data_IF_739996062304
#
_entry.id   IF_739996062304
#
_cell.length_a   1.000
_cell.length_b   1.000
_cell.length_c   1.000
_cell.angle_alpha   90.00
_cell.angle_beta   90.00
_cell.angle_gamma   90.00
#
_symmetry.space_group_name_H-M   'P 1'
#
loop_
_entity.id
_entity.type
_entity.pdbx_description
1 polymer ?
#
# COMPACT_ATOMS: atom_id res chain seq x y z
N UNK A 1 14.38 -9.69 -21.72
CA UNK A 1 15.22 -9.52 -20.11
C UNK A 1 15.87 -8.63 -19.94
N UNK A 2 16.14 -7.61 -19.38
CA UNK A 2 17.20 -6.49 -18.96
C UNK A 2 18.81 -7.16 -18.44
N UNK A 3 19.47 -6.65 -18.94
CA UNK A 3 20.62 -7.06 -18.09
C UNK A 3 20.31 -7.17 -16.41
N UNK A 4 19.58 -6.22 -16.19
CA UNK A 4 19.89 -6.07 -14.94
C UNK A 4 18.81 -7.41 -14.18
N UNK A 5 17.69 -7.46 -14.98
CA UNK A 5 16.64 -8.32 -14.34
C UNK A 5 17.77 -10.13 -14.34
N UNK A 6 18.95 -10.44 -15.41
CA UNK A 6 19.84 -11.25 -15.48
C UNK A 6 20.72 -11.44 -14.38
N UNK A 7 21.26 -10.46 -13.96
CA UNK A 7 21.79 -10.56 -12.89
C UNK A 7 21.40 -10.38 -11.65
N UNK A 8 20.07 -9.74 -11.70
CA UNK A 8 19.61 -10.67 -10.31
C UNK A 8 18.77 -11.76 -10.65
N UNK A 9 18.30 -12.49 -11.01
CA UNK A 9 18.25 -13.58 -11.50
C UNK A 9 19.02 -14.68 -11.01
N UNK A 10 20.55 -14.22 -11.66
CA UNK A 10 21.49 -15.42 -11.29
C UNK A 10 22.61 -15.29 -9.29
N UNK A 11 21.86 -13.84 -9.30
CA UNK A 11 21.98 -14.05 -7.36
C UNK A 11 21.58 -14.53 -7.03
N UNK A 12 19.83 -14.32 -7.15
CA UNK A 12 19.41 -15.11 -6.31
C UNK A 12 19.32 -16.46 -6.77
N UNK A 13 19.60 -17.40 -7.30
CA UNK A 13 19.79 -18.59 -7.85
C UNK A 13 21.07 -19.29 -7.00
N UNK A 14 22.19 -17.92 -7.22
CA UNK A 14 23.16 -18.37 -6.65
C UNK A 14 23.22 -18.78 -5.01
N UNK A 15 22.45 -17.81 -4.12
CA UNK A 15 21.63 -18.06 -3.30
C UNK A 15 20.85 -18.62 -2.96
N UNK A 16 19.84 -19.62 -3.74
CA UNK A 16 19.61 -20.82 -3.40
C UNK A 16 20.49 -21.82 -3.05
N UNK A 17 21.34 -22.19 -4.30
CA UNK A 17 22.39 -22.89 -4.42
C UNK A 17 22.99 -23.23 -2.96
N UNK A 18 23.27 -21.76 -2.48
CA UNK A 18 24.28 -22.07 -1.20
C UNK A 18 23.58 -22.38 -0.28
N UNK A 19 22.25 -21.51 -0.07
CA UNK A 19 21.50 -22.18 1.21
C UNK A 19 21.33 -23.51 1.36
N UNK A 20 21.18 -24.27 0.14
CA UNK A 20 20.69 -25.78 -0.35
C UNK A 20 21.67 -26.50 -0.13
N UNK A 21 23.39 -26.08 0.05
CA UNK A 21 24.17 -26.88 0.31
C UNK A 21 24.82 -26.89 2.15
N UNK A 22 24.37 -25.67 2.63
CA UNK A 22 24.28 -25.76 4.05
C UNK A 22 23.11 -25.92 4.42
N UNK A 23 21.94 -26.12 4.12
CA UNK A 23 20.88 -26.77 4.45
C UNK A 23 21.33 -28.27 4.75
N UNK A 24 22.05 -29.16 3.52
CA UNK A 24 22.61 -30.31 3.88
C UNK A 24 23.20 -31.04 5.03
N UNK A 25 24.03 -29.84 5.25
CA UNK A 25 25.03 -29.68 6.57
C UNK A 25 24.53 -30.03 7.67
N UNK A 26 23.01 -30.15 7.73
CA UNK A 26 22.10 -29.70 8.99
C UNK A 26 21.02 -31.13 9.26
N UNK A 27 21.29 -31.80 10.35
CA UNK A 27 20.34 -32.84 10.36
C UNK A 27 19.63 -32.56 11.49
N UNK A 28 18.09 -32.34 11.20
CA UNK A 28 16.99 -31.54 11.69
C UNK A 28 16.72 -32.83 12.66
N UNK A 29 16.78 -33.93 12.54
CA UNK A 29 15.96 -34.88 13.15
C UNK A 29 16.62 -36.19 12.83
N UNK A 30 17.37 -36.79 14.17
CA UNK A 30 18.22 -37.81 13.76
C UNK A 30 17.55 -38.98 13.67
N UNK A 31 17.66 -39.83 13.11
CA UNK A 31 17.30 -40.99 12.09
C UNK A 31 15.49 -40.73 10.94
N UNK A 32 15.17 -39.54 10.82
CA UNK A 32 14.23 -39.12 9.72
C UNK A 32 14.89 -39.12 8.75
N UNK A 33 15.10 -39.91 7.30
CA UNK A 33 15.85 -39.01 6.25
C UNK A 33 15.05 -38.81 5.63
N UNK A 34 14.97 -36.85 4.86
CA UNK A 34 14.38 -36.02 4.12
C UNK A 34 13.49 -34.96 5.10
N UNK A 35 13.74 -34.87 6.29
CA UNK A 35 13.29 -33.45 7.04
C UNK A 35 14.49 -32.47 6.80
N UNK A 36 14.29 -31.45 6.19
CA UNK A 36 15.08 -30.32 5.55
C UNK A 36 14.31 -29.01 5.94
N UNK A 37 15.16 -27.97 6.53
CA UNK A 37 14.77 -26.59 6.91
C UNK A 37 13.83 -25.67 6.00
N UNK A 38 14.05 -25.74 4.54
CA UNK A 38 13.52 -25.23 3.92
C UNK A 38 13.96 -23.87 3.13
N UNK A 39 15.63 -23.72 3.82
CA UNK A 39 16.12 -22.51 3.86
C UNK A 39 15.72 -21.91 2.49
N UNK A 40 16.71 -22.70 1.47
CA UNK A 40 16.60 -22.85 -0.43
C UNK A 40 15.17 -22.15 -0.82
N UNK A 41 13.81 -22.68 -0.01
CA UNK A 41 12.75 -22.35 -0.66
C UNK A 41 12.19 -21.35 -0.07
N UNK A 42 12.92 -20.37 0.69
CA UNK A 42 12.58 -19.11 1.21
C UNK A 42 12.94 -17.83 0.16
N UNK A 43 14.33 -18.15 -0.45
CA UNK A 43 14.45 -17.25 -1.55
C UNK A 43 13.59 -17.33 -2.89
N UNK A 44 12.77 -18.95 -2.97
CA UNK A 44 11.72 -18.81 -4.24
C UNK A 44 10.97 -18.00 -3.39
N UNK A 45 10.10 -18.20 -2.49
CA UNK A 45 9.26 -18.11 -1.83
C UNK A 45 9.31 -15.97 -2.12
N UNK A 46 10.43 -15.68 -1.88
CA UNK A 46 10.82 -14.14 -1.77
C UNK A 46 10.61 -13.91 -4.01
N UNK A 47 11.07 -14.94 -4.40
CA UNK A 47 11.09 -14.41 -5.66
C UNK A 47 9.95 -14.44 -6.44
N UNK A 48 8.71 -15.18 -5.40
CA UNK A 48 7.08 -15.37 -6.39
C UNK A 48 6.49 -13.87 -5.82
N UNK A 49 7.12 -13.85 -4.66
CA UNK A 49 6.15 -12.47 -4.12
C UNK A 49 6.73 -11.19 -5.63
N UNK A 50 7.92 -11.06 -5.28
CA UNK A 50 9.02 -9.52 -5.90
C UNK A 50 8.99 -9.79 -7.63
N UNK A 51 9.79 -10.78 -8.26
CA UNK A 51 9.94 -11.02 -9.58
C UNK A 51 8.85 -11.38 -10.56
N UNK A 52 8.81 -11.28 -11.43
CA UNK A 52 7.93 -11.46 -12.47
C UNK A 52 7.59 -13.38 -12.51
N UNK A 53 6.18 -14.00 -12.29
CA UNK A 53 5.85 -15.43 -12.21
C UNK A 53 7.02 -16.23 -13.27
N UNK A 54 7.30 -15.72 -14.21
CA UNK A 54 7.74 -16.49 -14.82
C UNK A 54 9.78 -16.87 -14.35
N UNK A 55 9.92 -15.67 -13.75
CA UNK A 55 11.24 -15.14 -13.27
C UNK A 55 10.89 -16.81 -12.08
N UNK A 56 10.02 -16.42 -11.27
CA UNK A 56 10.08 -17.87 -10.22
C UNK A 56 10.25 -18.87 -10.43
N UNK A 57 9.86 -18.76 -11.54
CA UNK A 57 9.51 -20.57 -12.18
C UNK A 57 10.92 -21.01 -12.38
N UNK A 58 11.54 -19.85 -13.62
CA UNK A 58 12.80 -20.45 -13.93
C UNK A 58 13.86 -20.75 -12.82
N UNK A 59 13.99 -19.80 -11.72
CA UNK A 59 14.52 -20.14 -10.30
C UNK A 59 14.54 -21.56 -10.04
N UNK A 60 13.21 -22.09 -10.42
CA UNK A 60 12.87 -23.36 -9.62
C UNK A 60 13.58 -24.60 -10.46
N UNK A 61 13.35 -24.28 -11.42
CA UNK A 61 14.27 -25.41 -12.24
C UNK A 61 15.40 -25.11 -12.23
N UNK A 62 16.30 -24.22 -12.12
CA UNK A 62 17.59 -23.88 -12.51
C UNK A 62 17.71 -24.80 -11.05
N UNK A 63 17.10 -24.19 -9.93
CA UNK A 63 17.46 -24.68 -8.80
C UNK A 63 17.48 -26.50 -8.61
N UNK A 64 16.30 -27.01 -9.36
CA UNK A 64 16.35 -28.77 -9.25
C UNK A 64 17.12 -28.78 -10.15
N UNK A 65 18.02 -28.52 -11.17
CA UNK A 65 18.99 -29.17 -12.02
C UNK A 65 20.06 -28.91 -11.64
N UNK A 66 20.67 -27.47 -11.18
CA UNK A 66 21.79 -27.26 -10.82
C UNK A 66 21.76 -27.77 -9.71
N UNK A 67 21.26 -27.78 -8.83
CA UNK A 67 21.30 -28.57 -7.20
C UNK A 67 21.42 -30.00 -7.74
N UNK A 68 20.55 -30.71 -7.90
CA UNK A 68 20.62 -32.10 -9.01
C UNK A 68 22.66 -32.50 -9.37
N UNK A 69 23.00 -31.55 -9.85
CA UNK A 69 24.49 -32.21 -10.25
C UNK A 69 25.32 -31.62 -9.41
N UNK A 70 24.59 -30.42 -8.61
CA UNK A 70 26.09 -29.77 -7.79
C UNK A 70 26.22 -31.05 -6.23
N UNK A 71 24.87 -31.54 -5.91
CA UNK A 71 24.92 -32.18 -4.90
C UNK A 71 23.98 -33.36 -4.55
N UNK A 72 22.93 -32.89 -5.15
CA UNK A 72 21.64 -34.35 -4.99
C UNK A 72 22.10 -35.52 -5.66
N UNK A 73 22.79 -35.53 -7.24
CA UNK A 73 22.53 -36.38 -8.38
C UNK A 73 21.39 -36.79 -9.07
N UNK A 74 21.12 -37.13 -9.86
CA UNK A 74 19.56 -37.64 -10.82
C UNK A 74 18.43 -38.04 -10.13
N UNK A 75 18.76 -38.84 -8.93
CA UNK A 75 17.55 -39.44 -8.58
C UNK A 75 17.10 -38.07 -7.36
N UNK A 76 17.93 -37.41 -6.98
CA UNK A 76 17.38 -36.38 -6.06
C UNK A 76 16.80 -34.82 -6.72
N UNK A 77 17.89 -34.53 -7.95
CA UNK A 77 17.25 -33.97 -9.01
C UNK A 77 15.63 -33.96 -8.87
N UNK A 78 15.51 -35.39 -9.46
CA UNK A 78 14.00 -35.43 -9.75
C UNK A 78 12.97 -35.50 -8.62
N UNK A 79 13.29 -35.68 -7.47
CA UNK A 79 12.64 -35.48 -6.31
C UNK A 79 12.49 -34.10 -5.77
N UNK A 80 13.42 -33.26 -5.94
CA UNK A 80 13.57 -31.84 -5.65
C UNK A 80 12.76 -31.04 -7.15
N UNK A 81 12.75 -31.88 -8.39
CA UNK A 81 11.68 -31.11 -9.18
C UNK A 81 10.31 -31.39 -9.21
N UNK A 82 10.16 -32.80 -8.45
CA UNK A 82 8.33 -32.95 -8.43
C UNK A 82 8.03 -32.21 -7.25
N UNK A 83 8.72 -32.19 -6.31
CA UNK A 83 8.68 -31.37 -5.18
C UNK A 83 8.25 -30.09 -5.21
N UNK A 84 9.57 -29.45 -6.00
CA UNK A 84 9.00 -28.36 -6.23
C UNK A 84 8.16 -27.73 -7.33
N UNK A 85 7.96 -28.43 -8.41
CA UNK A 85 6.73 -28.06 -9.01
C UNK A 85 5.53 -27.86 -8.19
N UNK A 86 4.98 -28.91 -7.62
CA UNK A 86 3.95 -29.04 -7.21
C UNK A 86 3.55 -27.91 -6.11
N UNK A 87 4.69 -27.71 -5.50
CA UNK A 87 5.07 -26.42 -4.52
C UNK A 87 4.95 -25.50 -4.63
N UNK A 88 5.69 -25.14 -6.30
CA UNK A 88 5.34 -23.64 -6.60
C UNK A 88 4.04 -23.24 -6.95
N UNK A 89 2.95 -24.37 -7.71
CA UNK A 89 1.88 -24.03 -7.99
C UNK A 89 0.86 -24.22 -6.99
N UNK A 90 1.11 -24.51 -5.71
CA UNK A 90 0.21 -23.93 -4.51
C UNK A 90 0.62 -23.21 -4.08
N UNK A 91 1.70 -22.51 -3.79
CA UNK A 91 2.25 -21.21 -3.35
C UNK A 91 1.72 -19.95 -4.45
N UNK A 92 1.47 -20.29 -5.39
CA UNK A 92 1.09 -19.21 -6.93
C UNK A 92 -0.82 -19.19 -6.25
N UNK A 93 -1.00 -20.04 -6.61
CA UNK A 93 -2.85 -19.87 -6.48
C UNK A 93 -3.13 -19.82 -4.82
N UNK A 94 -2.23 -19.78 -3.84
CA UNK A 94 -2.59 -19.43 -2.35
C UNK A 94 -1.87 -17.74 -2.60
N UNK A 95 -1.19 -17.32 -2.82
CA UNK A 95 -0.85 -16.25 -3.61
C UNK A 95 -1.80 -15.39 -4.32
N UNK A 96 -2.84 -15.87 -4.76
CA UNK A 96 -4.41 -15.24 -5.33
C UNK A 96 -5.38 -15.21 -4.73
N UNK A 97 -5.57 -16.12 -3.41
CA UNK A 97 -6.41 -16.14 -2.63
C UNK A 97 -5.76 -15.47 -1.58
N UNK A 98 -6.48 -14.08 -0.79
CA UNK A 98 -6.18 -12.87 -0.24
C UNK A 98 -6.38 -13.38 1.01
N UNK A 99 -6.64 -14.25 1.91
CA UNK A 99 -6.95 -15.06 2.61
C UNK A 99 -5.95 -15.49 3.21
N UNK A 100 -4.48 -16.27 2.99
CA UNK A 100 -3.55 -16.73 3.43
C UNK A 100 -1.82 -15.52 3.42
N UNK A 101 -1.88 -15.60 4.60
CA UNK A 101 -0.43 -14.51 5.18
C UNK A 101 1.12 -15.44 4.05
N UNK A 102 1.80 -14.84 4.29
CA UNK A 102 3.69 -15.49 3.66
C UNK A 102 3.53 -17.06 4.47
N UNK A 103 3.37 -16.69 5.58
CA UNK A 103 3.73 -18.06 6.39
C UNK A 103 2.75 -19.06 6.09
N UNK A 104 0.62 -19.07 5.88
CA UNK A 104 0.24 -19.95 5.01
C UNK A 104 0.72 -20.22 3.93
N UNK A 105 1.16 -19.46 2.80
CA UNK A 105 1.86 -19.53 2.10
C UNK A 105 2.81 -20.96 2.16
N UNK A 106 3.48 -20.44 2.76
CA UNK A 106 5.24 -21.19 2.97
C UNK A 106 4.75 -22.51 3.55
N UNK A 107 3.97 -22.71 4.17
CA UNK A 107 3.10 -24.11 5.16
C UNK A 107 2.58 -24.71 4.04
N UNK A 108 1.71 -24.22 3.01
CA UNK A 108 1.20 -24.97 1.63
C UNK A 108 2.07 -25.31 0.93
N UNK A 109 3.19 -24.66 0.37
CA UNK A 109 4.20 -25.19 -0.50
C UNK A 109 4.95 -26.05 0.02
N UNK A 110 5.66 -25.94 1.38
CA UNK A 110 6.34 -27.25 2.50
C UNK A 110 5.59 -28.84 1.93
N UNK A 111 4.01 -28.39 2.59
CA UNK A 111 3.40 -29.78 2.49
C UNK A 111 2.57 -30.77 1.39
N UNK A 112 2.73 -29.20 -0.15
CA UNK A 112 2.96 -30.12 -1.24
C UNK A 112 4.25 -30.24 -1.63
N UNK A 113 5.26 -29.89 -1.26
CA UNK A 113 6.76 -30.15 -2.18
C UNK A 113 6.89 -31.58 -0.98
N UNK A 114 6.82 -31.79 -0.34
CA UNK A 114 6.39 -32.98 0.24
C UNK A 114 5.59 -33.96 0.31
N UNK A 115 4.24 -33.86 -0.64
CA UNK A 115 3.38 -34.47 -1.41
C UNK A 115 4.24 -34.95 -2.54
N UNK A 116 4.56 -34.20 -3.23
CA UNK A 116 5.10 -34.35 -4.60
C UNK A 116 6.49 -35.29 -4.06
N UNK A 117 7.30 -35.26 -3.44
CA UNK A 117 8.39 -36.17 -3.12
C UNK A 117 7.54 -37.76 -2.57
N UNK A 118 6.82 -37.71 -1.88
CA UNK A 118 6.77 -39.15 -1.39
C UNK A 118 5.16 -39.52 -2.71
N UNK A 119 4.82 -38.62 -3.84
CA UNK A 119 4.42 -39.28 -4.74
C UNK A 119 5.10 -39.74 -6.09
N UNK A 120 6.02 -38.90 -6.14
CA UNK A 120 7.01 -39.76 -6.52
C UNK A 120 8.07 -41.02 -6.36
N UNK A 121 8.38 -41.08 -4.97
CA UNK A 121 8.59 -42.48 -4.48
C UNK A 121 7.21 -43.25 -4.46
N UNK A 122 6.87 -43.30 -4.61
CA UNK A 122 5.74 -44.42 -4.80
C UNK A 122 5.42 -44.70 -6.33
N UNK A 123 5.48 -43.94 -7.37
CA UNK A 123 5.75 -44.31 -8.75
C UNK A 123 7.38 -44.76 -8.54
N UNK A 124 8.41 -44.51 -8.40
CA UNK A 124 9.69 -44.75 -8.48
C UNK A 124 9.95 -46.35 -7.94
N UNK A 125 9.71 -46.36 -6.63
CA UNK A 125 10.14 -47.10 -5.85
C UNK A 125 8.74 -48.65 -5.57
N UNK A 126 7.43 -48.30 -6.08
CA UNK A 126 6.46 -49.01 -5.60
C UNK A 126 6.00 -49.38 -4.66
N UNK A 127 6.91 -48.74 -3.68
CA UNK A 127 6.29 -49.37 -2.23
C UNK A 127 5.41 -48.49 -1.42
N UNK A 128 4.44 -48.69 -0.51
CA UNK A 128 4.03 -48.30 0.83
C UNK A 128 4.17 -47.51 1.35
N UNK A 129 5.86 -48.00 1.94
CA UNK A 129 6.27 -47.41 3.10
C UNK A 129 6.28 -45.82 3.44
N UNK A 130 6.17 -45.37 2.01
CA UNK A 130 6.74 -44.33 2.21
C UNK A 130 5.56 -43.30 2.89
N UNK A 131 4.25 -44.02 2.18
CA UNK A 131 2.91 -43.21 2.64
C UNK A 131 2.65 -43.65 3.95
N UNK A 132 3.31 -44.76 4.99
CA UNK A 132 3.43 -45.08 6.27
C UNK A 132 3.76 -43.94 7.16
N UNK A 133 5.05 -43.52 6.34
CA UNK A 133 6.15 -42.22 7.07
C UNK A 133 4.93 -41.17 6.66
N UNK A 134 3.94 -40.51 5.55
CA UNK A 134 3.81 -39.45 5.45
C UNK A 134 2.63 -38.59 6.62
N UNK A 135 2.16 -38.71 7.51
CA UNK A 135 2.00 -38.52 8.03
C UNK A 135 2.74 -37.55 9.52
N UNK A 136 3.44 -38.03 9.67
CA UNK A 136 5.21 -37.49 10.59
C UNK A 136 6.07 -36.81 9.10
N UNK A 137 5.77 -36.62 8.38
CA UNK A 137 6.71 -35.99 7.33
C UNK A 137 5.66 -34.82 6.74
N UNK A 138 4.78 -34.79 6.70
CA UNK A 138 3.48 -33.93 6.91
C UNK A 138 3.98 -33.02 7.70
N UNK A 139 3.36 -33.26 9.34
CA UNK A 139 3.57 -33.09 10.23
C UNK A 139 5.20 -32.33 10.41
N UNK A 140 5.84 -32.56 9.90
CA UNK A 140 7.33 -31.90 10.03
C UNK A 140 7.09 -30.84 9.01
N UNK A 141 6.63 -31.33 7.57
CA UNK A 141 6.94 -30.08 6.76
C UNK A 141 5.91 -29.16 6.84
N UNK A 142 5.15 -28.80 8.11
CA UNK A 142 3.81 -27.44 8.67
C UNK A 142 5.08 -26.88 9.35
N UNK A 143 6.21 -27.60 10.04
CA UNK A 143 6.62 -27.18 11.66
C UNK A 143 7.94 -26.04 10.42
N UNK A 144 8.43 -26.96 9.60
CA UNK A 144 9.57 -26.25 8.29
C UNK A 144 8.55 -25.17 7.65
N UNK A 145 7.58 -25.30 6.58
CA UNK A 145 6.79 -24.22 6.45
C UNK A 145 6.66 -23.26 7.39
N UNK A 146 5.94 -23.30 8.63
CA UNK A 146 6.07 -22.24 9.36
C UNK A 146 7.81 -21.41 9.82
N UNK A 147 8.19 -22.12 9.85
CA UNK A 147 9.91 -21.59 10.18
C UNK A 147 10.52 -21.01 9.18
N UNK A 148 10.53 -21.19 7.87
CA UNK A 148 10.31 -20.55 6.66
C UNK A 148 9.66 -19.42 6.09
N UNK A 149 8.21 -19.75 6.74
CA UNK A 149 7.31 -18.19 6.83
C UNK A 149 7.86 -17.45 6.99
N UNK A 150 8.26 -17.31 8.23
CA UNK A 150 8.44 -16.49 9.15
C UNK A 150 9.79 -15.63 9.04
N UNK A 151 10.76 -16.57 8.01
CA UNK A 151 11.98 -15.78 7.46
C UNK A 151 11.85 -14.74 6.56
N UNK A 152 10.96 -15.81 5.55
CA UNK A 152 10.59 -15.36 4.16
C UNK A 152 9.60 -13.87 4.49
N UNK A 153 8.71 -13.74 5.44
CA UNK A 153 8.26 -12.42 6.05
C UNK A 153 8.74 -11.35 6.57
N UNK A 154 9.97 -11.58 7.44
CA UNK A 154 10.55 -10.68 8.10
C UNK A 154 11.88 -10.04 6.32
N UNK A 155 12.21 -11.07 5.93
CA UNK A 155 12.84 -10.50 4.90
C UNK A 155 12.23 -9.59 3.55
N UNK A 156 10.73 -10.03 3.71
CA UNK A 156 9.92 -9.62 2.74
C UNK A 156 9.92 -7.75 3.65
N UNK A 157 9.50 -7.81 4.86
CA UNK A 157 9.36 -6.58 5.35
C UNK A 157 10.79 -5.78 5.60
N UNK A 158 12.20 -6.57 5.59
CA UNK A 158 13.07 -5.63 5.85
C UNK A 158 13.36 -5.01 4.47
N UNK A 159 12.76 -5.47 3.43
CA UNK A 159 12.99 -5.18 1.80
C UNK A 159 12.21 -4.28 1.23
N UNK A 160 10.48 -3.99 1.71
CA UNK A 160 9.93 -3.33 1.64
C UNK A 160 10.44 -2.13 2.66
N UNK A 161 11.16 -2.09 3.19
CA UNK A 161 11.28 -0.52 4.07
C UNK A 161 12.29 0.01 3.11
N UNK A 162 13.16 -0.59 2.57
CA UNK A 162 14.06 -0.28 1.30
C UNK A 162 13.55 0.12 0.19
N UNK A 163 12.62 -0.25 -0.56
CA UNK A 163 12.36 -0.58 -1.77
C UNK A 163 10.64 0.11 -1.52
N UNK A 164 10.32 1.19 -2.54
CA UNK A 164 8.97 1.85 -2.45
C UNK A 164 8.03 0.59 -3.43
N UNK A 165 8.80 0.17 -3.91
CA UNK A 165 8.55 -0.59 -5.33
C UNK A 165 7.53 -1.89 -4.93
N UNK A 166 8.85 -2.37 -3.54
CA UNK A 166 8.61 -3.42 -3.39
C UNK A 166 7.26 -4.12 -2.36
N UNK A 167 6.95 -2.60 -1.62
CA UNK A 167 5.97 -2.22 -0.90
C UNK A 167 4.78 -1.99 -1.43
N UNK A 168 4.35 -1.51 -2.43
CA UNK A 168 3.35 -1.36 -3.58
C UNK A 168 3.03 -2.96 -3.95
N UNK A 169 4.28 -3.76 -3.99
CA UNK A 169 3.54 -5.49 -4.21
C UNK A 169 2.96 -6.09 -3.75
N UNK A 170 3.76 -6.27 -2.53
CA UNK A 170 3.33 -6.75 -1.17
C UNK A 170 1.85 -6.35 -0.88
N UNK A 171 1.18 -5.22 -0.75
CA UNK A 171 0.17 -4.55 -0.38
C UNK A 171 -0.78 -4.97 -1.81
N UNK A 172 -0.34 -5.18 -2.81
CA UNK A 172 -1.24 -5.79 -4.19
C UNK A 172 -1.56 -7.39 -3.67
N UNK A 173 -0.74 -7.61 -3.09
CA UNK A 173 -1.04 -9.18 -2.29
C UNK A 173 -1.47 -9.69 -1.41
N UNK A 174 -1.73 -8.36 -0.69
CA UNK A 174 -2.44 -8.63 1.01
C UNK A 174 -1.61 -9.50 1.45
N UNK A 175 -0.44 -8.60 1.42
CA UNK A 175 1.09 -9.53 2.51
C UNK A 175 1.29 -8.35 3.41
N UNK A 176 1.36 -7.21 2.54
CA UNK A 176 1.26 -5.83 3.34
C UNK A 176 1.17 -5.84 4.86
N UNK A 177 1.81 -5.33 5.84
CA UNK A 177 1.54 -5.38 7.28
C UNK A 177 0.11 -4.27 7.26
N UNK A 178 -0.62 -4.95 7.72
CA UNK A 178 -1.79 -4.09 8.20
C UNK A 178 -1.58 -3.18 9.17
N UNK A 179 -1.82 -1.98 8.48
CA UNK A 179 -0.58 -0.73 9.25
C UNK A 179 -0.86 -0.73 11.44
N UNK A 180 0.65 -1.19 11.51
CA UNK A 180 0.74 -1.20 13.22
C UNK A 180 -0.03 0.32 13.60
N UNK A 181 -0.87 0.13 14.05
CA UNK A 181 -1.66 1.29 15.30
C UNK A 181 -0.09 2.13 15.74
N UNK A 182 0.48 2.97 15.12
CA UNK A 182 1.47 3.91 15.49
C UNK A 182 2.95 3.44 15.03
N UNK A 183 3.06 2.95 13.55
CA UNK A 183 4.68 3.00 13.19
C UNK A 183 4.71 3.26 12.04
N UNK A 184 3.47 3.84 11.06
CA UNK A 184 3.54 4.35 9.55
C UNK A 184 4.52 5.92 10.28
N UNK A 185 5.91 5.84 9.42
CA UNK A 185 6.41 7.10 9.19
C UNK A 185 5.73 7.47 8.46
N UNK A 186 4.25 8.37 8.17
CA UNK A 186 4.19 8.78 7.10
C UNK A 186 5.72 9.45 6.57
N UNK A 187 5.99 10.49 5.92
CA UNK A 187 7.09 11.15 5.31
C UNK A 187 7.64 12.36 6.19
N UNK A 188 8.33 12.16 7.08
CA UNK A 188 8.45 13.37 7.80
C UNK A 188 9.24 13.91 7.28
N UNK A 189 8.15 15.07 6.70
CA UNK A 189 9.17 15.97 6.13
C UNK A 189 9.37 17.69 6.67
N UNK A 190 10.44 18.05 6.96
CA UNK A 190 11.64 18.58 7.58
C UNK A 190 11.36 19.57 7.88
N UNK A 191 10.07 20.25 7.46
CA UNK A 191 9.95 22.20 8.10
C UNK A 191 8.82 22.21 8.75
N UNK A 192 8.05 20.97 9.69
CA UNK A 192 6.60 21.67 10.48
C UNK A 192 5.35 21.75 9.53
N UNK A 193 5.53 22.03 8.04
CA UNK A 193 4.46 22.02 7.46
C UNK A 193 3.85 21.55 7.24
N UNK A 194 2.85 20.42 7.59
CA UNK A 194 2.26 18.95 8.19
C UNK A 194 2.56 18.63 9.15
N UNK A 195 1.12 18.37 9.39
CA UNK A 195 0.39 17.78 10.89
C UNK A 195 -0.23 16.66 10.34
N UNK A 196 0.46 15.54 11.14
CA UNK A 196 -0.59 14.13 10.62
C UNK A 196 -1.24 13.78 11.73
N UNK A 197 -2.58 13.56 11.37
CA UNK A 197 -3.85 13.37 12.23
C UNK A 197 -3.74 12.22 12.79
N UNK A 198 -3.37 11.75 14.10
CA UNK A 198 -2.80 10.34 14.50
C UNK A 198 -3.70 10.22 15.77
N UNK A 199 -3.93 8.79 15.83
CA UNK A 199 -4.40 8.98 17.43
C UNK A 199 -3.42 9.85 18.43
N UNK A 200 -4.02 9.66 19.47
CA UNK A 200 -3.24 10.98 20.50
C UNK A 200 -2.83 12.67 19.85
N UNK A 201 -3.19 12.67 18.64
CA UNK A 201 -2.97 13.74 18.38
C UNK A 201 -4.27 14.86 19.28
N UNK A 202 -3.53 16.17 19.54
CA UNK A 202 -4.36 17.04 20.20
C UNK A 202 -3.29 18.37 19.88
N UNK A 203 -4.03 19.66 19.11
CA UNK A 203 -4.12 20.74 18.63
C UNK A 203 -3.75 21.48 20.21
N UNK A 204 -3.08 22.15 20.51
CA UNK A 204 -3.40 23.23 22.03
C UNK A 204 -4.03 24.59 21.87
N UNK A 205 -3.73 24.76 20.19
CA UNK A 205 -4.54 25.72 19.49
C UNK A 205 -5.68 25.72 19.41
N UNK A 206 -6.90 26.38 19.52
CA UNK A 206 -7.90 26.65 19.21
C UNK A 206 -7.74 26.75 17.35
N UNK A 207 -8.32 26.36 16.54
CA UNK A 207 -8.60 25.89 15.28
C UNK A 207 -9.75 26.45 14.50
N UNK A 208 -9.66 27.18 13.90
CA UNK A 208 -10.65 27.04 12.45
C UNK A 208 -10.27 26.19 11.40
N UNK A 209 -11.18 25.15 10.62
CA UNK A 209 -10.95 23.92 9.99
C UNK A 209 -11.26 24.56 8.67
N UNK A 210 -10.85 24.13 7.59
CA UNK A 210 -11.10 24.07 6.36
C UNK A 210 -10.88 22.82 6.00
N UNK A 211 -12.18 22.08 5.46
CA UNK A 211 -12.85 21.05 4.93
C UNK A 211 -12.23 20.71 3.63
N UNK A 212 -11.55 19.44 3.22
CA UNK A 212 -11.30 19.15 1.94
C UNK A 212 -10.13 18.43 1.38
N UNK A 213 -10.50 17.79 -0.10
CA UNK A 213 -9.46 17.49 -0.72
C UNK A 213 -8.55 18.28 -1.62
N UNK A 214 -8.12 19.09 -1.49
CA UNK A 214 -7.81 20.36 -1.70
C UNK A 214 -6.27 19.99 -2.77
N UNK A 215 -7.38 19.37 -3.98
CA UNK A 215 -6.31 19.17 -5.18
C UNK A 215 -6.54 20.19 -5.86
N UNK A 216 -5.02 20.08 -6.02
CA UNK A 216 -4.42 21.66 -7.08
C UNK A 216 -4.55 22.93 -6.59
N UNK A 217 -5.30 22.88 -5.63
CA UNK A 217 -5.64 24.31 -4.62
C UNK A 217 -6.44 25.59 -5.83
N UNK A 218 -7.08 25.20 -6.59
CA UNK A 218 -7.79 26.25 -7.42
C UNK A 218 -8.52 27.23 -6.83
N UNK A 219 -8.82 28.10 -7.02
CA UNK A 219 -9.85 29.24 -6.66
C UNK A 219 -10.92 28.96 -6.15
N UNK A 220 -11.83 28.30 -6.33
CA UNK A 220 -12.48 27.40 -5.24
C UNK A 220 -12.01 27.13 -3.92
N UNK A 221 -10.94 26.56 -4.14
CA UNK A 221 -10.10 26.58 -2.94
C UNK A 221 -9.34 27.35 -1.99
N UNK A 222 -9.13 28.58 -2.86
CA UNK A 222 -8.40 29.89 -2.01
C UNK A 222 -9.74 30.51 -1.37
N UNK A 223 -10.74 30.63 -2.17
CA UNK A 223 -11.98 30.93 -1.34
C UNK A 223 -12.06 30.83 0.02
N UNK A 224 -12.48 29.52 0.29
CA UNK A 224 -12.40 28.48 1.57
C UNK A 224 -11.71 29.05 2.38
N UNK A 225 -10.55 29.53 1.68
CA UNK A 225 -9.12 29.71 2.60
C UNK A 225 -9.22 31.09 3.14
N UNK A 226 -9.60 32.07 2.02
CA UNK A 226 -9.56 33.27 2.23
C UNK A 226 -10.55 33.95 3.28
N UNK A 227 -11.87 33.11 3.33
CA UNK A 227 -13.04 33.38 4.76
C UNK A 227 -12.89 32.38 5.76
N UNK A 228 -12.05 31.97 5.72
CA UNK A 228 -11.08 31.21 7.33
C UNK A 228 -10.28 32.38 7.78
N UNK A 229 -9.35 33.20 7.09
CA UNK A 229 -8.44 34.54 7.88
C UNK A 229 -9.28 35.29 7.53
N UNK A 230 -10.25 35.79 7.16
CA UNK A 230 -11.40 37.04 7.24
C UNK A 230 -12.24 36.59 8.89
N UNK A 231 -12.87 35.07 9.36
CA UNK A 231 -13.42 34.74 10.04
C UNK A 231 -12.22 34.63 11.45
N UNK A 232 -11.44 34.54 11.60
CA UNK A 232 -10.02 34.10 12.30
C UNK A 232 -9.20 35.40 12.33
N UNK A 233 -9.97 36.17 11.76
CA UNK A 233 -9.06 37.39 11.66
C UNK A 233 -9.57 38.38 13.52
N UNK A 234 -8.79 38.91 14.13
CA UNK A 234 -9.09 39.42 15.24
C UNK A 234 -8.91 37.85 16.56
N UNK A 235 -9.24 36.68 16.57
CA UNK A 235 -9.45 35.76 17.00
C UNK A 235 -7.96 35.18 17.45
N UNK A 236 -7.96 34.10 18.47
CA UNK A 236 -6.26 33.66 18.73
C UNK A 236 -6.40 32.43 17.65
N UNK A 237 -7.38 31.86 17.10
CA UNK A 237 -7.73 30.45 15.93
C UNK A 237 -7.08 30.72 14.56
N UNK A 238 -6.28 29.81 15.26
CA UNK A 238 -5.10 29.18 13.68
C UNK A 238 -5.79 28.30 12.66
N UNK A 239 -6.01 29.19 11.18
CA UNK A 239 -6.38 28.38 10.14
C UNK A 239 -5.49 27.20 9.93
N UNK A 240 -6.15 26.18 10.55
CA UNK A 240 -5.87 24.73 9.78
C UNK A 240 -7.19 24.50 8.92
N UNK A 241 -5.80 23.67 7.47
CA UNK A 241 -6.79 22.97 6.65
C UNK A 241 -6.58 21.64 6.93
N UNK A 242 -7.53 20.67 6.72
CA UNK A 242 -7.99 19.22 6.86
C UNK A 242 -8.01 18.64 5.48
N UNK A 243 -6.98 17.85 5.62
CA UNK A 243 -6.87 16.55 4.27
C UNK A 243 -6.47 15.51 4.29
N UNK A 244 -6.38 15.13 3.05
CA UNK A 244 -6.36 13.37 2.59
C UNK A 244 -4.75 13.26 2.19
N UNK A 245 -4.18 12.03 2.50
CA UNK A 245 -2.80 11.72 2.07
C UNK A 245 -2.78 10.77 0.59
N UNK A 246 -4.34 10.33 0.36
CA UNK A 246 -4.70 10.23 -0.72
C UNK A 246 -6.19 10.27 -1.33
N UNK A 247 -6.55 10.65 -2.76
CA UNK A 247 -7.99 10.63 -2.18
C UNK A 247 -9.33 9.86 -2.28
N UNK A 248 -10.02 9.84 -1.56
CA UNK A 248 -11.01 8.90 -1.34
C UNK A 248 -11.24 8.07 -2.69
N UNK A 249 -11.70 8.68 -3.27
CA UNK A 249 -12.12 7.72 -5.00
C UNK A 249 -10.53 6.46 -5.15
N UNK A 250 -9.29 7.40 -5.08
CA UNK A 250 -7.91 6.34 -5.74
C UNK A 250 -8.13 5.08 -4.73
N UNK A 251 -8.43 5.15 -3.36
CA UNK A 251 -8.83 4.42 -2.56
C UNK A 251 -9.82 3.23 -2.52
N UNK A 252 -10.90 3.80 -2.73
CA UNK A 252 -12.08 2.76 -2.71
C UNK A 252 -12.23 2.32 -4.30
N UNK A 253 -12.01 3.35 -4.76
CA UNK A 253 -11.69 2.22 -6.45
C UNK A 253 -10.34 2.70 -7.59
N UNK A 254 -9.62 2.09 -6.82
CA UNK A 254 -8.04 2.20 -7.26
C UNK A 254 -7.99 1.77 -9.21
N UNK A 255 -9.19 1.26 -9.43
CA UNK A 255 -8.71 0.87 -11.14
C UNK A 255 -9.64 2.42 -11.77
N UNK A 256 -9.96 3.14 -11.24
CA UNK A 256 -10.34 4.24 -11.64
C UNK A 256 -9.77 5.53 -10.88
N UNK A 257 -8.48 5.37 -10.12
CA UNK A 257 -8.14 6.09 -9.36
C UNK A 257 -7.32 7.78 -10.69
N UNK A 258 -8.01 8.54 -10.96
CA UNK A 258 -6.79 9.41 -11.51
C UNK A 258 -6.13 10.37 -11.00
N UNK A 259 -4.68 10.78 -11.74
CA UNK A 259 -3.61 11.44 -10.85
C UNK A 259 -3.94 12.82 -10.23
N UNK A 260 -3.35 12.87 -9.28
CA UNK A 260 -3.90 14.16 -8.29
C UNK A 260 -3.09 15.09 -9.41
N UNK A 261 -3.67 16.68 -9.12
CA UNK A 261 -2.87 17.47 -9.95
C UNK A 261 -1.75 17.94 -9.30
N UNK A 262 -1.70 17.83 -7.75
CA UNK A 262 -0.47 18.23 -7.11
C UNK A 262 0.30 16.58 -6.02
N UNK A 263 1.20 16.77 -6.33
CA UNK A 263 1.68 16.15 -4.96
C UNK A 263 1.48 16.83 -3.18
N UNK A 264 1.39 15.66 -2.46
CA UNK A 264 0.75 16.66 -1.48
C UNK A 264 1.63 17.46 -0.66
N UNK A 265 3.59 17.50 -0.66
CA UNK A 265 4.35 18.60 -0.38
C UNK A 265 3.69 19.49 -1.47
N UNK A 266 3.13 19.73 -2.72
CA UNK A 266 3.06 20.84 -3.44
C UNK A 266 1.70 21.48 -2.97
N UNK A 267 0.38 20.79 -2.91
CA UNK A 267 -0.36 21.16 -2.16
C UNK A 267 -0.17 21.93 -0.52
N UNK A 268 0.65 21.00 0.57
CA UNK A 268 0.73 21.99 2.08
C UNK A 268 1.42 23.00 1.56
N UNK A 269 2.22 22.93 0.29
CA UNK A 269 2.91 24.79 0.46
C UNK A 269 1.94 25.71 -0.51
N UNK A 270 0.94 25.46 -1.38
CA UNK A 270 0.14 26.05 -1.62
C UNK A 270 -0.67 27.06 -0.95
N UNK A 271 -1.42 25.81 -0.31
CA UNK A 271 -1.94 25.91 1.49
C UNK A 271 -1.36 27.15 2.39
N UNK A 272 -0.43 26.56 2.45
CA UNK A 272 0.27 27.59 3.30
C UNK A 272 0.45 29.04 2.48
N UNK A 273 0.79 29.12 1.30
CA UNK A 273 1.00 30.66 0.32
C UNK A 273 -0.30 31.27 0.60
N UNK A 274 -1.52 30.46 0.45
CA UNK A 274 -2.81 31.57 0.79
C UNK A 274 -3.03 31.35 2.22
N UNK A 275 -2.18 31.49 3.32
CA UNK A 275 -2.83 31.55 4.40
C UNK A 275 -2.57 30.75 5.50
N UNK A 276 -2.92 29.49 5.35
CA UNK A 276 -3.06 28.19 6.10
C UNK A 276 -2.10 28.07 7.15
N UNK A 277 -2.37 28.06 8.43
CA UNK A 277 -1.57 28.28 9.62
C UNK A 277 -0.68 26.75 10.15
N UNK A 278 -1.76 25.90 9.59
CA UNK A 278 -1.51 24.54 9.53
C UNK A 278 -2.15 23.48 8.55
N UNK A 279 -1.67 22.24 8.01
CA UNK A 279 -2.15 21.37 7.18
C UNK A 279 -2.03 20.21 7.96
N UNK A 280 -3.27 19.89 8.03
CA UNK A 280 -3.73 18.52 9.01
C UNK A 280 -4.07 17.51 8.18
N UNK A 281 -2.88 16.65 8.10
CA UNK A 281 -2.95 15.51 6.61
C UNK A 281 -3.98 14.20 7.32
N UNK A 282 -5.00 13.46 7.33
CA UNK A 282 -5.28 12.32 7.93
C UNK A 282 -5.16 11.39 6.77
N UNK A 283 -4.59 9.93 7.16
CA UNK A 283 -4.34 9.03 6.60
C UNK A 283 -5.45 8.15 6.13
N UNK A 284 -6.16 8.48 5.26
CA UNK A 284 -7.02 7.34 4.10
C UNK A 284 -7.04 6.30 3.94
N UNK A 285 -7.80 5.13 4.89
CA UNK A 285 -7.54 4.00 4.96
C UNK A 285 -8.93 3.10 5.53
N UNK A 286 -9.00 1.93 5.61
CA UNK A 286 -10.05 1.36 5.87
C UNK A 286 -10.95 1.56 7.48
N UNK A 287 -9.94 2.48 8.06
CA UNK A 287 -11.12 2.81 9.66
C UNK A 287 -11.35 4.33 8.79
N UNK A 288 -10.57 4.98 8.68
CA UNK A 288 -11.21 6.34 7.76
C UNK A 288 -12.48 6.13 7.27
N UNK A 289 -12.35 5.40 6.20
CA UNK A 289 -12.80 4.70 5.18
C UNK A 289 -14.80 4.36 5.47
N UNK A 290 -14.26 3.80 6.87
CA UNK A 290 -15.53 3.05 7.60
C UNK A 290 -15.96 4.03 8.89
N UNK A 291 -15.46 5.20 8.99
CA UNK A 291 -15.96 6.49 10.04
C UNK A 291 -17.07 6.64 10.03
N UNK A 292 -17.83 7.02 10.73
CA UNK A 292 -19.17 7.67 10.51
C UNK A 292 -18.97 8.65 11.13
N UNK A 293 -19.91 10.06 10.06
CA UNK A 293 -20.06 11.26 10.06
C UNK A 293 -19.83 11.75 11.63
N UNK A 294 -20.42 11.30 12.01
CA UNK A 294 -20.62 11.67 13.64
C UNK A 294 -19.30 11.70 14.52
N UNK A 295 -18.11 10.79 13.92
CA UNK A 295 -17.11 9.85 14.70
C UNK A 295 -16.34 11.03 13.83
N UNK A 296 -15.92 10.81 13.28
CA UNK A 296 -15.17 11.77 11.98
C UNK A 296 -15.31 13.56 13.27
N UNK A 297 -16.67 14.19 13.47
CA UNK A 297 -16.91 15.20 14.25
C UNK A 297 -16.31 15.12 15.32
N UNK A 298 -16.90 14.08 15.94
CA UNK A 298 -16.18 14.42 17.11
C UNK A 298 -15.00 14.16 17.48
N UNK A 299 -14.33 12.98 16.88
CA UNK A 299 -13.10 12.63 17.33
C UNK A 299 -11.54 13.41 16.54
N UNK A 300 -12.19 14.15 15.05
CA UNK A 300 -11.12 14.37 13.88
C UNK A 300 -11.19 15.93 14.50
N UNK A 301 -12.19 16.44 14.46
CA UNK A 301 -12.69 18.13 14.50
C UNK A 301 -12.66 18.53 15.60
N UNK A 302 -13.25 18.17 16.47
CA UNK A 302 -13.38 18.63 17.89
C UNK A 302 -12.18 17.92 18.79
N UNK A 303 -12.07 16.72 19.00
CA UNK A 303 -11.45 16.82 19.86
C UNK A 303 -9.68 16.57 19.12
N UNK A 304 -9.62 16.34 18.25
CA UNK A 304 -7.65 16.17 17.62
C UNK A 304 -7.76 17.68 17.30
N UNK A 305 -8.45 18.21 16.48
CA UNK A 305 -8.08 19.39 15.98
C UNK A 305 -8.57 20.74 16.83
N UNK A 306 -9.50 20.88 17.55
CA UNK A 306 -9.84 21.86 18.42
C UNK A 306 -10.19 22.77 17.67
N UNK A 307 -11.36 22.51 16.84
CA UNK A 307 -12.03 23.28 16.02
C UNK A 307 -12.94 24.08 17.02
N UNK A 308 -13.15 25.31 16.29
CA UNK A 308 -14.20 26.42 16.94
C UNK A 308 -15.05 26.75 16.08
N UNK A 309 -14.55 26.89 14.64
CA UNK A 309 -15.45 27.46 13.49
C UNK A 309 -14.73 26.27 12.71
N UNK A 310 -15.47 25.68 11.12
CA UNK A 310 -15.59 24.85 10.39
C UNK A 310 -15.69 25.98 8.93
N UNK A 311 -15.32 25.88 7.82
CA UNK A 311 -15.15 26.17 6.63
C UNK A 311 -15.11 24.83 5.60
N UNK A 312 -16.41 24.75 4.80
CA UNK A 312 -16.53 23.63 3.79
C UNK A 312 -17.15 23.94 2.55
N UNK A 313 -16.65 23.62 1.21
CA UNK A 313 -17.57 23.77 0.70
C UNK A 313 -19.01 23.36 0.03
N UNK A 314 -19.51 23.25 -0.55
CA UNK A 314 -21.63 23.05 -0.43
C UNK A 314 -21.48 22.00 -0.81
N UNK A 315 -20.51 21.09 -2.11
CA UNK A 315 -20.75 19.55 -2.63
C UNK A 315 -19.87 19.02 -1.53
N UNK A 316 -19.09 19.86 -0.25
CA UNK A 316 -18.57 18.88 0.66
C UNK A 316 -18.72 17.54 1.43
N UNK A 317 -18.52 16.52 1.13
CA UNK A 317 -19.31 14.88 1.69
C UNK A 317 -18.21 14.38 2.66
N UNK A 318 -18.28 13.94 3.97
CA UNK A 318 -17.38 12.95 4.76
C UNK A 318 -18.64 11.95 5.16
N UNK A 319 -17.39 11.21 6.28
CA UNK A 319 -18.84 10.03 6.95
C UNK A 319 -18.42 8.75 5.83
N UNK A 320 -19.31 7.62 6.60
CA UNK A 320 -19.05 6.11 6.24
C UNK A 320 -19.97 6.44 5.21
N UNK A 321 -19.15 5.86 3.38
CA UNK A 321 -19.59 6.14 2.10
C UNK A 321 -20.40 7.74 2.02
N UNK A 322 -19.88 8.55 2.55
CA UNK A 322 -20.65 9.53 2.25
C UNK A 322 -21.59 10.26 2.77
N UNK A 323 -22.09 9.88 4.05
CA UNK A 323 -23.76 9.56 4.68
C UNK A 323 -23.19 11.22 5.07
N UNK A 324 -22.72 11.96 5.39
CA UNK A 324 -22.78 13.52 6.04
C UNK A 324 -22.31 14.36 4.82
N UNK A 325 -22.94 15.42 4.86
CA UNK A 325 -23.08 16.50 4.13
C UNK A 325 -22.89 17.74 4.66
N UNK A 326 -23.56 18.83 3.80
CA UNK A 326 -23.52 20.26 4.47
C UNK A 326 -24.78 20.48 5.62
N UNK A 327 -25.89 19.90 5.20
CA UNK A 327 -26.73 19.66 6.45
C UNK A 327 -26.40 18.64 7.85
N UNK A 328 -25.90 17.82 7.78
CA UNK A 328 -25.78 17.20 8.76
C UNK A 328 -24.56 17.76 9.65
N UNK A 329 -23.55 18.43 8.65
CA UNK A 329 -22.50 19.38 9.31
C UNK A 329 -22.96 20.58 10.23
N UNK A 330 -23.76 20.93 9.29
CA UNK A 330 -24.40 22.12 10.23
C UNK A 330 -25.34 21.75 11.26
N UNK A 331 -25.86 20.32 11.68
CA UNK A 331 -26.73 20.59 12.46
C UNK A 331 -25.71 19.76 13.83
N UNK A 332 -24.90 19.04 13.34
CA UNK A 332 -23.76 18.57 13.99
C UNK A 332 -22.55 19.96 15.34
N UNK A 333 -22.29 20.99 14.07
CA UNK A 333 -22.08 22.31 14.43
C UNK A 333 -23.20 23.21 15.93
N UNK A 334 -24.24 22.75 15.32
CA UNK A 334 -25.12 23.47 16.29
C UNK A 334 -25.19 22.91 17.56
N UNK A 335 -25.47 21.57 17.29
CA UNK A 335 -25.42 20.59 18.96
C UNK A 335 -24.18 21.21 19.65
N UNK A 336 -23.02 21.37 18.85
CA UNK A 336 -21.30 21.76 19.56
C UNK A 336 -21.07 23.01 19.65
N UNK A 337 -21.83 23.51 19.45
CA UNK A 337 -21.67 25.56 19.69
C UNK A 337 -20.12 25.92 18.87
N UNK A 338 -19.92 25.12 17.55
CA UNK A 338 -19.02 25.28 16.86
C UNK A 338 -19.79 25.76 15.57
N UNK A 339 -18.66 27.15 14.69
CA UNK A 339 -19.47 28.07 13.71
C UNK A 339 -19.36 27.11 12.73
N UNK A 340 -20.22 27.38 11.42
CA UNK A 340 -20.01 27.02 10.11
C UNK A 340 -20.19 27.86 9.01
N UNK A 341 -19.51 28.06 8.75
CA UNK A 341 -19.51 28.44 6.98
C UNK A 341 -19.52 27.74 5.78
N UNK A 342 -20.42 27.46 5.03
CA UNK A 342 -20.55 27.01 3.75
C UNK A 342 -20.72 27.56 2.55
N UNK A 343 -19.22 27.48 1.82
CA UNK A 343 -19.33 28.13 0.69
C UNK A 343 -19.38 27.51 -0.48
N UNK A 344 -20.18 28.83 -1.44
CA UNK A 344 -20.76 28.62 -2.58
C UNK A 344 -19.77 28.24 -3.85
N UNK A 345 -20.25 27.42 -4.89
CA UNK A 345 -19.04 26.73 -5.56
C UNK A 345 -18.47 27.56 -6.64
N UNK A 346 -17.66 27.99 -7.15
CA UNK A 346 -16.77 29.18 -8.22
C UNK A 346 -17.14 28.82 -9.25
N UNK A 347 -17.94 29.68 -10.28
CA UNK A 347 -17.45 29.61 -11.53
C UNK A 347 -16.73 30.86 -12.25
N UNK A 348 -16.08 29.98 -13.69
CA UNK A 348 -15.51 30.99 -14.07
C UNK A 348 -16.60 32.27 -15.01
N UNK A 349 -16.09 33.24 -15.68
CA UNK A 349 -16.97 34.29 -16.47
C UNK A 349 -17.51 33.51 -17.09
N UNK A 350 -17.58 32.39 -18.11
CA UNK A 350 -18.05 31.69 -19.09
C UNK A 350 -19.27 30.79 -18.64
N UNK A 351 -19.32 31.04 -17.07
CA UNK A 351 -20.23 29.86 -16.32
C UNK A 351 -19.66 28.50 -15.94
N UNK A 352 -18.31 28.70 -16.61
CA UNK A 352 -18.14 26.94 -16.33
C UNK A 352 -17.62 26.76 -14.34
N UNK A 353 -18.12 25.44 -13.86
CA UNK A 353 -17.96 25.27 -12.94
C UNK A 353 -16.02 25.12 -12.02
N UNK A 354 -15.74 25.90 -11.31
CA UNK A 354 -14.21 25.22 -11.67
C UNK A 354 -14.32 24.41 -10.56
N UNK A 355 -13.72 23.48 -10.87
CA UNK A 355 -13.06 21.86 -9.92
C UNK A 355 -11.70 21.00 -10.26
N UNK A 356 -11.32 20.48 -9.47
CA UNK A 356 -10.26 19.64 -9.53
C UNK A 356 -10.32 18.65 -11.53
N UNK A 357 -11.53 18.31 -11.37
CA UNK A 357 -12.31 17.36 -12.70
C UNK A 357 -12.26 18.07 -13.79
N UNK A 358 -13.09 19.35 -13.55
CA UNK A 358 -12.70 20.22 -14.63
C UNK A 358 -11.00 20.81 -14.97
N UNK A 359 -10.02 20.68 -14.08
CA UNK A 359 -9.30 21.31 -14.31
C UNK A 359 -8.13 20.20 -15.12
N UNK A 360 -8.40 18.94 -14.55
CA UNK A 360 -7.71 17.49 -15.25
C UNK A 360 -8.38 17.46 -16.83
N UNK A 361 -9.85 17.59 -16.65
CA UNK A 361 -10.14 17.77 -18.04
C UNK A 361 -9.54 18.67 -18.97
N UNK A 362 -9.21 20.00 -18.79
CA UNK A 362 -8.67 21.31 -19.64
C UNK A 362 -7.29 20.74 -19.48
N UNK A 363 -6.74 20.28 -19.17
CA UNK A 363 -5.54 19.74 -19.55
C UNK A 363 -5.31 18.73 -19.97
N UNK A 364 -6.19 17.76 -20.18
CA UNK A 364 -6.40 16.56 -20.42
C UNK A 364 -6.37 16.99 -22.17
N UNK A 365 -7.27 18.30 -22.27
CA UNK A 365 -7.51 18.70 -23.76
C UNK A 365 -6.62 19.46 -24.31
N UNK A 366 -5.33 20.01 -23.53
CA UNK A 366 -4.03 20.96 -23.92
C UNK A 366 -5.15 22.11 -23.49
N UNK A 367 -5.48 22.41 -23.44
CA UNK A 367 -6.47 23.52 -22.88
C UNK A 367 -5.82 24.21 -21.38
N UNK A 368 -4.48 24.81 -21.28
CA UNK A 368 -3.45 25.56 -20.43
C UNK A 368 -3.71 26.52 -20.02
N UNK A 369 -4.94 26.88 -20.87
CA UNK A 369 -4.67 28.64 -20.79
C UNK A 369 -6.28 28.52 -19.63
N UNK A 370 -7.46 27.76 -19.58
CA UNK A 370 -8.61 27.48 -18.92
C UNK A 370 -8.18 26.57 -17.96
N UNK A 371 -7.22 26.27 -17.70
CA UNK A 371 -6.40 25.28 -16.08
C UNK A 371 -6.26 26.31 -15.50
N UNK A 372 -5.20 27.29 -16.32
CA UNK A 372 -4.75 28.55 -15.07
C UNK A 372 -5.51 29.36 -14.68
N UNK A 373 -6.63 29.86 -15.78
CA UNK A 373 -8.02 30.71 -14.95
C UNK A 373 -8.74 29.76 -14.21
N UNK A 374 -9.07 28.37 -14.39
CA UNK A 374 -9.47 27.94 -13.11
C UNK A 374 -8.51 27.50 -11.75
N UNK A 375 -6.67 27.37 -11.55
CA UNK A 375 -6.13 27.33 -10.74
C UNK A 375 -5.58 28.15 -10.43
N UNK A 376 -5.99 29.93 -11.25
CA UNK A 376 -5.89 31.45 -10.43
C UNK A 376 -3.91 31.16 -10.77
N UNK A 377 -2.87 30.54 -11.09
CA UNK A 377 -2.20 30.05 -11.21
C UNK A 377 -1.15 29.71 -12.83
N UNK A 378 -0.45 29.97 -12.80
CA UNK A 378 0.09 29.44 -13.86
C UNK A 378 0.65 27.95 -13.86
N UNK A 379 0.63 26.75 -14.83
CA UNK A 379 0.43 25.39 -14.80
C UNK A 379 2.27 25.08 -14.96
N UNK A 380 2.44 24.59 -13.48
CA UNK A 380 3.55 24.34 -13.28
C UNK A 380 4.32 22.63 -13.92
N UNK A 381 4.98 22.73 -15.08
CA UNK A 381 5.49 21.99 -16.15
C UNK A 381 4.98 20.50 -15.46
N UNK A 382 5.51 19.93 -14.52
CA UNK A 382 5.43 18.49 -13.76
C UNK A 382 3.88 18.21 -13.67
N UNK A 383 2.95 18.79 -13.69
CA UNK A 383 1.12 18.44 -13.27
C UNK A 383 1.03 17.50 -14.79
N UNK A 384 1.33 17.20 -16.22
CA UNK A 384 1.23 16.05 -16.74
C UNK A 384 2.27 15.65 -17.77
N UNK A 385 3.49 15.87 -17.25
CA UNK A 385 4.68 15.32 -18.37
C UNK A 385 4.80 13.86 -18.08
N UNK A 386 3.65 13.06 -18.36
CA UNK A 386 4.08 11.90 -18.43
C UNK A 386 3.09 11.12 -19.28
N UNK A 387 2.15 11.79 -19.65
CA UNK A 387 1.08 11.29 -20.68
C UNK A 387 0.93 11.73 -22.30
N UNK A 388 1.97 12.50 -22.68
CA UNK A 388 2.07 12.52 -24.14
C UNK A 388 3.42 11.65 -24.45
N UNK A 389 3.82 10.96 -24.11
CA UNK A 389 4.68 9.67 -24.85
C UNK A 389 3.93 8.39 -24.80
N UNK A 390 2.79 8.52 -25.18
CA UNK A 390 2.17 7.17 -25.21
C UNK A 390 1.19 7.23 -26.67
N UNK A 391 1.39 7.75 -27.31
CA UNK A 391 1.01 7.99 -28.78
C UNK A 391 2.04 8.64 -29.86
N UNK A 392 3.31 7.41 -30.42
CA UNK A 392 4.27 7.44 -31.44
C UNK A 392 3.98 5.68 -31.16
#
# INVERSE_FOLDING_TARGET
MTTKQIAQYGLLTSIILVLGLVERQFVLVPGIPGIRLGLSNTVLLYALCLLSMPGAWLMMVLKAVLGGMLYAGPTGAAYSFAGGLLSMAVMTLFLQVRYFGLVGVSVAGAVAHMAGQILLSRVLLGSWAALAQAPLLLAAAVLTGVFTGVIATLVCRAMARLDPAMRRRLDALGLGEAPKAGSGQAPEMRDGTIVWVKDGLRLQEETLVCLGFFDGVHIGHQQLLKRAREVAAGKRWKVCVHTFDRSPAAFLRPEAAVRELTTLEQKARLLRGQGADIVAVSRFDEAMARMSARDFFDEVLIRRLHARHIVAGFHHTFGYRGEGNAETLAALCRENHIGLDVIEPVTLPDGELVSSTAIRQALLSGDCAKAEAMLGRPCSPGIMEKDAIREE
#
